data_IF_190830840529
#
_entry.id   IF_190830840529
#
_cell.length_a   1.000
_cell.length_b   1.000
_cell.length_c   1.000
_cell.angle_alpha   90.00
_cell.angle_beta   90.00
_cell.angle_gamma   90.00
#
_symmetry.space_group_name_H-M   'P 1'
#
loop_
_entity.id
_entity.type
_entity.pdbx_description
1 polymer ?
#
# COMPACT_ATOMS: atom_id res chain seq x y z
N UNK A 1 -8.33 40.55 32.68
CA UNK A 1 -8.74 38.85 32.45
C UNK A 1 -7.29 38.49 32.79
N UNK A 2 -7.08 37.38 34.22
CA UNK A 2 -5.46 37.34 34.11
C UNK A 2 -4.86 36.31 33.36
N UNK A 3 -3.89 36.33 33.99
CA UNK A 3 -2.35 35.78 33.32
C UNK A 3 -2.63 34.62 33.04
N UNK A 4 -3.47 33.63 33.80
CA UNK A 4 -3.90 32.38 34.25
C UNK A 4 -4.27 31.53 33.00
N UNK A 5 -5.46 32.24 32.44
CA UNK A 5 -6.00 31.70 31.37
C UNK A 5 -4.89 32.42 30.57
N UNK A 6 -4.54 33.51 30.14
CA UNK A 6 -2.86 33.48 28.42
C UNK A 6 -2.50 32.28 28.95
N UNK A 7 -1.89 31.63 29.97
CA UNK A 7 -0.93 30.58 30.27
C UNK A 7 -1.46 29.21 29.97
N UNK A 8 -2.84 28.99 30.07
CA UNK A 8 -4.01 28.20 29.88
C UNK A 8 -3.90 27.57 28.12
N UNK A 9 -4.22 29.09 27.76
CA UNK A 9 -4.25 29.03 26.36
C UNK A 9 -3.19 28.92 25.47
N UNK A 10 -2.05 29.62 25.92
CA UNK A 10 -1.12 29.12 25.31
C UNK A 10 -0.28 27.22 25.67
N UNK A 11 -0.73 26.80 26.63
CA UNK A 11 -0.45 25.08 26.59
C UNK A 11 -1.23 24.74 26.13
N UNK A 12 -2.75 25.08 25.78
CA UNK A 12 -3.59 24.54 24.88
C UNK A 12 -3.32 24.36 23.00
N UNK A 13 -2.50 25.79 23.05
CA UNK A 13 -2.09 25.47 21.65
C UNK A 13 -0.81 25.10 21.12
N UNK A 14 -0.21 24.76 22.16
CA UNK A 14 1.21 24.21 21.82
C UNK A 14 0.83 22.45 22.07
N UNK A 15 -0.30 22.13 22.53
CA UNK A 15 -0.97 20.45 22.48
C UNK A 15 -1.65 20.62 21.12
N UNK A 16 -2.11 21.39 20.23
CA UNK A 16 -2.58 21.42 19.25
C UNK A 16 -1.79 21.72 18.07
N UNK A 17 -0.39 21.96 18.27
CA UNK A 17 1.06 22.24 17.49
C UNK A 17 1.41 20.97 17.07
N UNK A 18 1.80 20.55 18.41
CA UNK A 18 2.65 19.39 18.17
C UNK A 18 2.36 18.76 17.11
N UNK A 19 3.13 17.62 15.99
CA UNK A 19 2.90 17.28 14.43
C UNK A 19 1.91 16.00 14.63
N UNK A 20 1.45 15.24 16.04
CA UNK A 20 0.80 14.17 16.17
C UNK A 20 0.51 14.07 17.47
N UNK A 21 -0.79 14.77 17.69
CA UNK A 21 -1.68 14.71 18.73
C UNK A 21 -2.59 13.21 18.10
N UNK A 22 -2.55 12.47 18.78
CA UNK A 22 -2.49 11.11 17.98
C UNK A 22 -4.30 10.94 17.79
N UNK A 23 -5.38 12.06 18.23
CA UNK A 23 -6.62 11.90 18.72
C UNK A 23 -7.21 12.18 17.20
N UNK A 24 -6.53 14.13 17.40
CA UNK A 24 -7.14 15.06 16.29
C UNK A 24 -6.36 15.13 14.86
N UNK A 25 -5.54 14.48 14.92
CA UNK A 25 -5.15 14.62 13.02
C UNK A 25 -4.45 12.88 12.89
N UNK A 26 -5.17 11.92 13.81
CA UNK A 26 -4.97 10.61 12.45
C UNK A 26 -5.70 10.56 11.63
N UNK A 27 -5.18 10.42 9.87
CA UNK A 27 -5.65 10.60 8.71
C UNK A 27 -5.69 8.81 8.42
N UNK A 28 -6.15 8.19 8.90
CA UNK A 28 -6.50 6.68 8.56
C UNK A 28 -6.95 5.38 9.62
N UNK A 29 -7.30 4.56 9.33
CA UNK A 29 -7.67 3.81 10.28
C UNK A 29 -7.34 2.22 10.16
N UNK A 30 -7.63 1.66 11.01
CA UNK A 30 -6.52 -0.39 10.95
C UNK A 30 -7.58 -0.75 10.30
N UNK A 31 -8.02 -1.62 9.92
CA UNK A 31 -9.05 -2.67 9.54
C UNK A 31 -8.94 -3.94 10.69
N UNK A 32 -9.71 -4.69 10.93
CA UNK A 32 -9.58 -5.97 11.93
C UNK A 32 -8.53 -6.92 11.71
N UNK A 33 -7.43 -6.79 10.43
CA UNK A 33 -6.65 -7.64 9.81
C UNK A 33 -5.44 -7.07 9.75
N UNK A 34 -5.33 -5.60 10.18
CA UNK A 34 -3.90 -5.19 10.48
C UNK A 34 -3.82 -4.22 9.29
N UNK A 35 -4.80 -3.89 8.76
CA UNK A 35 -3.82 -2.80 6.96
C UNK A 35 -4.61 -1.47 7.26
N UNK A 36 -3.72 -0.68 6.94
CA UNK A 36 -4.18 0.74 7.15
C UNK A 36 -4.84 1.09 6.10
N UNK A 37 -5.72 1.60 6.36
CA UNK A 37 -6.45 2.53 5.19
C UNK A 37 -6.69 3.95 5.16
N UNK A 38 -6.65 5.25 4.36
CA UNK A 38 -6.71 6.68 4.49
C UNK A 38 -8.47 6.69 5.14
N UNK A 39 -8.58 7.63 6.33
CA UNK A 39 -10.23 8.16 6.33
C UNK A 39 -10.84 8.98 4.90
N UNK A 40 -9.68 9.21 4.43
CA UNK A 40 -10.45 10.04 3.26
C UNK A 40 -9.55 9.92 1.98
N UNK A 41 -9.97 9.20 1.13
CA UNK A 41 -9.21 9.01 -0.19
C UNK A 41 -8.98 10.43 -0.74
N UNK A 42 -7.51 9.97 -1.22
CA UNK A 42 -6.60 11.20 -1.71
C UNK A 42 -6.12 10.93 -3.08
N UNK A 43 -6.22 9.10 -3.06
CA UNK A 43 -5.32 8.83 -4.52
C UNK A 43 -5.53 9.51 -5.98
N UNK A 44 -4.86 9.68 -6.48
CA UNK A 44 -5.04 10.63 -7.68
C UNK A 44 -5.02 9.33 -9.27
N UNK A 45 -4.27 8.58 -9.22
CA UNK A 45 -4.74 7.31 -9.58
C UNK A 45 -5.96 6.76 -9.86
N UNK A 46 -6.60 6.67 -8.98
CA UNK A 46 -8.08 6.25 -8.17
C UNK A 46 -9.06 7.22 -8.45
N UNK A 47 -9.06 8.72 -9.57
CA UNK A 47 -9.56 9.13 -9.91
C UNK A 47 -10.09 9.23 -11.81
N UNK A 48 -9.29 8.60 -11.85
CA UNK A 48 -9.37 7.51 -13.55
C UNK A 48 -8.71 6.52 -13.19
N UNK A 49 -9.65 5.65 -12.60
CA UNK A 49 -9.13 3.89 -12.62
C UNK A 49 -8.10 3.50 -14.01
N UNK A 50 -6.87 3.13 -13.90
CA UNK A 50 -6.73 2.43 -15.11
C UNK A 50 -7.35 1.01 -15.11
N UNK A 51 -8.27 0.91 -16.51
CA UNK A 51 -8.33 -0.48 -16.48
C UNK A 51 -7.84 -1.12 -17.70
N UNK A 52 -7.02 -2.19 -17.34
CA UNK A 52 -6.12 -3.17 -17.73
C UNK A 52 -6.78 -3.86 -19.15
N UNK A 53 -6.03 -3.93 -19.56
CA UNK A 53 -5.98 -4.49 -20.95
C UNK A 53 -5.64 -5.72 -21.11
N UNK A 54 -6.30 -6.48 -22.35
CA UNK A 54 -5.60 -7.88 -22.50
C UNK A 54 -4.60 -8.06 -23.03
N UNK A 55 -3.85 -6.84 -23.68
CA UNK A 55 -2.53 -6.87 -24.09
C UNK A 55 -1.22 -6.26 -23.48
N UNK A 56 -1.60 -5.92 -22.59
CA UNK A 56 -0.72 -5.47 -21.32
C UNK A 56 0.25 -6.75 -20.64
N UNK A 57 1.35 -6.52 -20.43
CA UNK A 57 1.69 -7.46 -19.68
C UNK A 57 2.17 -8.20 -18.34
N UNK A 58 0.70 -7.22 -17.37
CA UNK A 58 0.50 -7.10 -16.41
C UNK A 58 -0.93 -8.09 -16.65
N UNK A 59 -0.98 -9.40 -15.73
CA UNK A 59 -2.31 -10.21 -15.54
C UNK A 59 -2.41 -10.11 -13.94
N UNK A 60 -3.97 -10.39 -13.91
CA UNK A 60 -4.66 -10.06 -12.96
C UNK A 60 -4.23 -12.09 -12.20
N UNK A 61 -4.03 -13.10 -13.21
CA UNK A 61 -4.12 -14.41 -12.17
C UNK A 61 -2.39 -14.25 -12.15
N UNK A 62 -1.61 -13.98 -11.71
CA UNK A 62 -0.19 -13.47 -11.32
C UNK A 62 0.33 -12.91 -10.26
N UNK A 63 1.04 -14.02 -9.70
CA UNK A 63 1.76 -12.99 -8.41
C UNK A 63 3.46 -12.56 -9.02
N UNK A 64 3.27 -11.70 -8.65
CA UNK A 64 4.85 -10.90 -8.61
C UNK A 64 5.37 -10.63 -7.50
N UNK A 65 6.42 -11.44 -7.30
CA UNK A 65 7.05 -11.46 -5.98
C UNK A 65 8.84 -11.12 -6.30
N UNK A 66 9.32 -10.73 -5.26
CA UNK A 66 10.57 -9.75 -5.23
C UNK A 66 10.86 -10.29 -3.70
N UNK A 67 12.41 -10.98 -3.48
CA UNK A 67 13.29 -10.94 -2.65
C UNK A 67 14.15 -9.96 -2.13
N UNK A 68 14.07 -9.52 -0.60
CA UNK A 68 15.17 -8.88 -0.41
C UNK A 68 16.15 -8.80 1.20
N UNK A 69 16.55 -8.76 1.32
CA UNK A 69 17.52 -8.65 2.80
C UNK A 69 17.44 -7.37 3.57
N UNK A 70 16.90 -7.38 4.25
CA UNK A 70 17.04 -6.15 5.15
C UNK A 70 18.75 -6.44 6.16
N UNK A 71 19.52 -5.13 6.15
CA UNK A 71 20.76 -4.93 6.98
C UNK A 71 20.31 -4.78 7.72
N UNK A 72 21.04 -5.38 8.94
CA UNK A 72 20.79 -4.81 10.48
C UNK A 72 20.35 -5.99 11.61
N UNK A 73 20.04 -7.24 11.30
CA UNK A 73 19.98 -8.39 11.92
C UNK A 73 19.49 -9.66 11.57
N UNK A 74 19.41 -11.05 12.42
CA UNK A 74 19.35 -12.14 11.75
C UNK A 74 19.20 -12.46 10.35
N UNK A 75 20.02 -12.44 9.21
CA UNK A 75 19.75 -12.54 7.62
C UNK A 75 18.20 -13.24 7.46
N UNK A 76 17.25 -12.61 7.37
CA UNK A 76 16.02 -13.31 7.31
C UNK A 76 15.83 -13.05 5.08
N UNK A 77 15.43 -13.85 4.61
CA UNK A 77 15.14 -12.97 3.14
C UNK A 77 13.85 -12.75 3.22
N UNK A 78 13.63 -11.60 3.34
CA UNK A 78 11.67 -11.38 3.33
C UNK A 78 11.38 -11.22 1.70
N UNK A 79 10.31 -12.34 1.21
CA UNK A 79 9.62 -12.25 0.09
C UNK A 79 8.49 -11.29 0.09
N UNK A 80 8.42 -10.35 -0.32
CA UNK A 80 7.30 -9.50 -0.56
C UNK A 80 6.58 -9.37 -2.07
N UNK A 81 5.61 -9.65 -2.20
CA UNK A 81 4.61 -9.55 -3.57
C UNK A 81 3.57 -8.37 -4.44
N UNK A 82 3.52 -8.78 -5.19
CA UNK A 82 2.34 -7.70 -5.48
C UNK A 82 1.34 -8.14 -6.63
N UNK A 83 0.26 -7.81 -6.41
CA UNK A 83 -0.93 -8.69 -7.31
C UNK A 83 -1.61 -7.29 -7.95
N UNK A 84 -2.21 -7.29 -9.07
CA UNK A 84 -2.28 -6.73 -9.81
C UNK A 84 -4.21 -6.88 -10.57
N UNK A 85 -5.50 -5.90 -10.03
CA UNK A 85 -6.79 -6.08 -10.19
C UNK A 85 -6.88 -5.23 -11.70
N UNK A 86 -7.95 -6.07 -12.24
CA UNK A 86 -8.48 -5.31 -13.60
C UNK A 86 -9.09 -4.09 -13.55
N UNK A 87 -9.19 -3.65 -12.60
CA UNK A 87 -9.72 -2.48 -12.40
C UNK A 87 -8.89 -0.94 -11.65
N UNK A 88 -7.45 -1.17 -12.03
CA UNK A 88 -6.68 -0.66 -11.71
C UNK A 88 -6.19 -0.39 -10.29
N UNK A 89 -6.26 -1.42 -9.73
CA UNK A 89 -5.87 -1.50 -8.24
C UNK A 89 -5.03 -2.68 -7.96
N UNK A 90 -4.03 -2.01 -6.87
CA UNK A 90 -3.29 -3.78 -6.79
C UNK A 90 -2.87 -3.61 -5.26
N UNK A 91 -3.07 -4.78 -4.57
CA UNK A 91 -2.13 -5.13 -3.65
C UNK A 91 -0.61 -5.72 -3.00
N UNK A 92 0.14 -4.92 -2.11
CA UNK A 92 1.29 -5.42 -2.35
C UNK A 92 1.19 -6.11 -0.41
N UNK A 93 2.36 -6.57 0.06
CA UNK A 93 2.55 -7.39 1.43
C UNK A 93 4.04 -8.01 1.87
N UNK A 94 4.31 -8.42 2.81
CA UNK A 94 5.11 -8.71 3.07
C UNK A 94 4.03 -10.61 3.02
N UNK A 95 5.44 -11.42 2.24
CA UNK A 95 4.33 -13.19 2.34
C UNK A 95 5.14 -13.85 3.48
N UNK A 96 3.65 -14.24 4.25
CA UNK A 96 3.78 -15.15 5.20
C UNK A 96 3.83 -16.41 4.74
N UNK A 97 4.98 -17.18 5.02
CA UNK A 97 4.83 -18.44 4.85
C UNK A 97 4.33 -19.76 5.36
N UNK A 98 3.82 -19.18 6.66
CA UNK A 98 3.13 -19.96 7.87
C UNK A 98 1.79 -20.35 7.77
N UNK A 99 1.44 -19.74 6.54
CA UNK A 99 -0.14 -19.72 6.26
C UNK A 99 -0.82 -19.97 4.98
N UNK A 100 -2.20 -19.70 4.35
CA UNK A 100 -2.65 -20.23 2.98
C UNK A 100 -1.89 -18.82 2.33
N UNK A 101 -1.12 -19.11 1.33
CA UNK A 101 -0.85 -18.49 0.40
C UNK A 101 -2.12 -17.33 -0.31
N UNK A 102 -3.07 -18.37 -0.88
CA UNK A 102 -4.08 -17.35 -1.51
C UNK A 102 -4.90 -16.93 -0.86
N UNK A 103 -5.25 -16.73 0.26
CA UNK A 103 -5.96 -16.59 0.96
C UNK A 103 -5.34 -14.69 1.19
N UNK A 104 -3.61 -14.22 1.22
CA UNK A 104 -3.03 -13.62 1.64
C UNK A 104 -3.00 -13.06 0.22
N UNK A 105 -3.19 -13.43 -1.14
CA UNK A 105 -2.65 -12.76 -2.59
C UNK A 105 -4.37 -11.69 -2.52
N UNK A 106 -5.44 -12.77 -1.79
CA UNK A 106 -7.00 -11.87 -2.18
C UNK A 106 -7.52 -10.72 -1.22
N UNK A 107 -6.82 -10.97 -0.04
CA UNK A 107 -7.24 -10.17 1.41
C UNK A 107 -6.75 -8.89 1.11
N UNK A 108 -7.26 -7.70 0.15
CA UNK A 108 -7.38 -6.46 0.40
C UNK A 108 -7.77 -5.58 1.62
N UNK A 109 -8.11 -6.18 2.90
CA UNK A 109 -8.38 -5.47 4.37
C UNK A 109 -6.82 -5.93 5.27
N UNK A 110 -5.68 -6.93 4.71
CA UNK A 110 -4.66 -7.06 5.35
C UNK A 110 -3.16 -6.60 4.49
N UNK A 111 -3.28 -6.52 3.46
CA UNK A 111 -2.29 -5.83 2.76
C UNK A 111 -2.15 -4.45 2.30
N UNK A 112 -0.77 -3.61 2.08
CA UNK A 112 -0.81 -2.36 1.58
C UNK A 112 -2.01 -2.40 0.20
N UNK A 113 -2.53 -0.84 -0.02
CA UNK A 113 -3.64 -1.39 -1.19
C UNK A 113 -3.28 -0.06 -2.26
N UNK A 114 -3.33 -0.03 -3.54
CA UNK A 114 -2.89 1.03 -4.05
C UNK A 114 -3.67 1.41 -5.37
N UNK A 115 -3.61 1.85 -6.33
CA UNK A 115 -3.91 2.53 -7.55
C UNK A 115 -2.60 1.98 -8.54
N UNK A 116 -2.77 1.63 -9.28
CA UNK A 116 -1.61 1.63 -10.54
C UNK A 116 -2.34 2.56 -12.24
N UNK A 117 -1.24 2.38 -12.95
CA UNK A 117 -1.56 2.99 -14.33
C UNK A 117 -0.05 2.54 -15.33
N UNK A 118 -0.26 1.95 -16.09
CA UNK A 118 0.76 1.65 -16.77
C UNK A 118 0.95 2.72 -18.30
N UNK A 119 2.09 3.09 -18.04
CA UNK A 119 2.04 4.58 -19.26
C UNK A 119 3.83 3.70 -19.91
N UNK A 120 3.65 3.73 -21.09
CA UNK A 120 4.82 3.25 -21.91
C UNK A 120 5.21 1.78 -21.45
N UNK A 121 6.34 1.85 -21.24
CA UNK A 121 7.60 0.70 -20.22
C UNK A 121 7.47 0.94 -18.82
N UNK A 122 6.89 1.31 -18.56
CA UNK A 122 6.57 1.76 -16.52
C UNK A 122 4.87 1.43 -15.87
N UNK A 123 5.35 0.77 -14.84
CA UNK A 123 3.91 1.16 -13.95
C UNK A 123 4.06 1.63 -13.02
N UNK A 124 3.22 3.11 -13.03
CA UNK A 124 3.27 3.93 -11.82
C UNK A 124 2.29 3.45 -10.74
N UNK A 125 2.84 3.37 -9.45
CA UNK A 125 1.87 2.83 -8.90
C UNK A 125 1.69 3.99 -7.46
N UNK A 126 0.36 3.61 -7.06
CA UNK A 126 0.14 4.88 -5.43
C UNK A 126 -0.35 4.10 -4.58
N UNK A 127 0.23 4.20 -3.45
CA UNK A 127 0.03 3.75 -2.15
C UNK A 127 -0.07 4.43 -1.02
N UNK A 128 -0.69 4.05 0.00
CA UNK A 128 -0.85 4.98 1.28
C UNK A 128 -0.41 4.09 2.28
N UNK A 129 0.83 4.60 2.85
CA UNK A 129 1.51 3.67 3.77
C UNK A 129 1.82 4.12 5.20
N UNK A 130 1.35 4.13 6.95
CA UNK A 130 1.56 4.32 7.53
C UNK A 130 3.07 3.98 8.28
N UNK A 131 4.03 5.21 8.49
CA UNK A 131 5.33 4.61 9.36
C UNK A 131 5.21 4.38 10.82
N UNK A 132 6.41 4.19 11.25
CA UNK A 132 5.96 3.95 13.10
C UNK A 132 5.78 5.31 13.36
N UNK A 133 5.98 6.81 13.11
CA UNK A 133 6.26 7.89 13.90
C UNK A 133 5.18 9.26 12.88
N UNK A 134 4.39 8.14 11.88
CA UNK A 134 3.50 9.39 11.10
C UNK A 134 2.69 8.96 10.83
N UNK A 135 1.47 9.93 10.59
CA UNK A 135 0.13 9.88 10.68
C UNK A 135 -0.38 9.30 9.23
N UNK A 136 0.37 8.33 8.15
CA UNK A 136 0.32 8.22 6.84
C UNK A 136 -0.02 8.70 5.99
N UNK A 137 1.36 8.51 4.73
CA UNK A 137 1.40 9.47 3.36
C UNK A 137 0.91 8.65 2.19
N UNK A 138 1.18 9.18 1.31
CA UNK A 138 0.64 8.64 0.07
C UNK A 138 2.03 8.53 -1.08
N UNK A 139 2.63 7.43 -1.29
CA UNK A 139 3.77 7.40 -1.61
C UNK A 139 3.24 6.55 -3.53
N UNK A 140 4.15 7.49 -4.34
CA UNK A 140 4.24 7.15 -5.91
C UNK A 140 5.54 6.90 -6.05
N UNK A 141 5.52 5.79 -7.00
CA UNK A 141 6.70 4.96 -7.51
C UNK A 141 6.56 4.25 -8.58
N UNK A 142 7.53 4.26 -9.35
CA UNK A 142 7.50 3.36 -10.91
C UNK A 142 8.07 2.03 -10.86
N UNK A 143 8.11 0.95 -11.27
CA UNK A 143 8.65 -0.15 -12.00
C UNK A 143 8.67 -0.47 -13.24
N UNK A 144 9.84 -0.91 -13.57
CA UNK A 144 10.23 -0.88 -15.26
C UNK A 144 9.59 -1.92 -15.43
N UNK A 145 9.34 -2.22 -16.54
CA UNK A 145 8.36 -3.19 -17.76
C UNK A 145 9.37 -3.87 -18.34
N UNK A 146 9.48 -5.16 -18.35
CA UNK A 146 9.80 -6.05 -19.73
C UNK A 146 8.84 -6.36 -20.61
N UNK A 147 9.42 -7.29 -21.39
CA UNK A 147 8.68 -8.17 -22.44
C UNK A 147 7.91 -9.27 -21.42
N UNK A 148 8.67 -9.65 -20.65
CA UNK A 148 7.76 -10.76 -19.88
C UNK A 148 7.23 -10.51 -18.44
N UNK A 149 7.43 -9.31 -18.12
CA UNK A 149 7.14 -8.75 -16.66
C UNK A 149 7.12 -7.66 -16.30
N UNK A 150 7.61 -7.79 -15.02
CA UNK A 150 8.39 -6.66 -14.06
C UNK A 150 9.54 -6.56 -13.99
N UNK A 151 10.76 -6.05 -14.22
CA UNK A 151 11.97 -5.92 -14.12
C UNK A 151 12.25 -6.32 -12.34
N UNK A 152 13.27 -7.08 -12.16
CA UNK A 152 13.25 -7.81 -10.77
C UNK A 152 12.35 -8.45 -10.04
N UNK A 153 11.18 -8.72 -10.76
CA UNK A 153 10.02 -9.82 -10.05
C UNK A 153 10.07 -10.73 -10.90
N UNK A 154 9.69 -11.93 -10.23
CA UNK A 154 9.58 -13.31 -10.74
C UNK A 154 8.01 -13.33 -10.57
N UNK A 155 7.21 -13.56 -11.64
CA UNK A 155 6.13 -13.69 -11.60
C UNK A 155 5.45 -15.09 -11.87
N UNK A 156 4.63 -15.41 -11.16
CA UNK A 156 3.88 -16.94 -11.17
C UNK A 156 2.67 -16.92 -11.16
N UNK A 157 1.71 -18.03 -11.76
CA UNK A 157 0.55 -18.33 -12.37
C UNK A 157 -0.38 -18.42 -11.22
N UNK A 158 -1.44 -18.44 -10.68
CA UNK A 158 -1.93 -19.15 -9.46
C UNK A 158 -3.69 -18.60 -10.10
N UNK A 159 -3.81 -20.42 -10.34
CA UNK A 159 -5.00 -20.46 -11.23
C UNK A 159 -6.38 -20.54 -10.39
N UNK A 160 -6.48 -19.99 -8.94
CA UNK A 160 -7.11 -19.74 -8.27
C UNK A 160 -7.30 -18.00 -7.92
N UNK A 161 -7.10 -17.21 -8.75
CA UNK A 161 -6.94 -15.90 -8.18
C UNK A 161 -8.30 -15.68 -9.02
N UNK A 162 -8.83 -14.88 -8.62
CA UNK A 162 -10.17 -14.21 -9.64
C UNK A 162 -9.74 -13.02 -10.12
N UNK A 163 -10.14 -12.03 -11.15
CA UNK A 163 -9.42 -10.88 -11.59
C UNK A 163 -10.11 -9.53 -10.95
N UNK A 164 -10.83 -10.20 -9.99
CA UNK A 164 -11.79 -9.16 -8.86
C UNK A 164 -11.26 -9.36 -7.70
N UNK A 165 -11.04 -8.37 -6.65
CA UNK A 165 -10.18 -8.26 -5.27
C UNK A 165 -11.47 -8.37 -4.60
N UNK A 166 -11.10 -9.16 -3.72
CA UNK A 166 -12.11 -9.75 -2.42
C UNK A 166 -11.82 -8.29 -1.11
N UNK A 167 -13.29 -7.82 -1.17
CA UNK A 167 -12.90 -6.55 0.34
C UNK A 167 -13.46 -6.57 1.54
#
# INVERSE_FOLDING_TARGET
>A
MGWQKLVILSLLGVLIQSCCTPLLQKKFYTTEFGGERPLKSKFKLAKTPYILKKEDVIKTNHIYSTSFKMDGGKKSEYTSFLRFFSDGRFISNALDTSGPLLDQYNNLKKGNVGYYKIEGNTIRLEEFIVGAQDCGKYHEYTLPLSQDGIKGYIHTLVSALSGTPDW
#
